data_IF_888240210981
#
_entry.id   IF_888240210981
#
_cell.length_a   1.000
_cell.length_b   1.000
_cell.length_c   1.000
_cell.angle_alpha   90.00
_cell.angle_beta   90.00
_cell.angle_gamma   90.00
#
_symmetry.space_group_name_H-M   'P 1'
#
loop_
_entity.id
_entity.type
_entity.pdbx_description
1 polymer ?
#
# COMPACT_ATOMS: atom_id res chain seq x y z
N UNK A 1 -13.80 -0.50 14.72
CA UNK A 1 -13.92 -0.49 13.07
C UNK A 1 -12.36 -0.93 12.41
N UNK A 2 -11.41 -0.52 12.57
CA UNK A 2 -10.19 -0.99 12.01
C UNK A 2 -9.50 -2.29 12.87
N UNK A 3 -9.75 -2.56 13.62
CA UNK A 3 -9.08 -3.81 14.17
C UNK A 3 -10.14 -4.33 13.34
N UNK A 4 -10.96 -4.77 13.39
CA UNK A 4 -11.77 -5.79 12.57
C UNK A 4 -11.17 -6.10 11.13
N UNK A 5 -10.63 -4.84 10.49
CA UNK A 5 -10.02 -5.32 9.18
C UNK A 5 -8.52 -5.63 9.77
N UNK A 6 -8.14 -5.05 9.87
CA UNK A 6 -6.63 -5.70 10.33
C UNK A 6 -6.34 -6.80 10.52
N UNK A 7 -7.31 -7.88 11.73
CA UNK A 7 -7.22 -8.87 11.82
C UNK A 7 -7.59 -10.02 11.12
N UNK A 8 -8.78 -9.43 9.82
CA UNK A 8 -9.40 -10.18 9.05
C UNK A 8 -8.17 -10.09 7.91
N UNK A 9 -7.35 -9.08 7.86
CA UNK A 9 -6.05 -8.80 6.55
C UNK A 9 -5.21 -10.18 7.18
N UNK A 10 -4.82 -10.03 8.16
CA UNK A 10 -3.73 -11.19 8.90
C UNK A 10 -3.81 -12.28 8.86
N UNK A 11 -5.55 -12.89 9.23
CA UNK A 11 -6.36 -14.45 9.40
C UNK A 11 -5.77 -14.60 7.48
N UNK A 12 -6.38 -14.02 6.79
CA UNK A 12 -6.18 -13.98 5.33
C UNK A 12 -5.03 -14.06 4.55
N UNK A 13 -3.96 -13.55 5.34
CA UNK A 13 -2.80 -13.71 4.92
C UNK A 13 -2.38 -14.88 5.15
N UNK A 14 -2.29 -15.17 6.51
CA UNK A 14 -1.54 -16.49 6.78
C UNK A 14 -2.22 -17.98 6.35
N UNK A 15 -3.89 -17.87 5.90
CA UNK A 15 -4.05 -18.76 5.27
C UNK A 15 -3.80 -19.01 3.85
N UNK A 16 -3.11 -17.61 3.05
CA UNK A 16 -2.66 -17.52 1.82
C UNK A 16 -1.37 -17.94 1.88
N UNK A 17 -0.62 -17.77 2.59
CA UNK A 17 0.89 -18.63 2.74
C UNK A 17 0.72 -20.01 3.12
N UNK A 18 -0.45 -20.51 3.68
CA UNK A 18 -0.39 -22.28 4.08
C UNK A 18 -0.67 -22.75 2.68
N UNK A 19 -1.64 -21.87 2.17
CA UNK A 19 -1.91 -22.47 0.93
C UNK A 19 -0.74 -22.23 -0.26
N UNK A 20 0.50 -22.26 -0.03
CA UNK A 20 1.32 -21.50 -0.93
C UNK A 20 1.80 -20.30 -1.92
N UNK A 21 0.63 -19.23 -1.63
CA UNK A 21 0.68 -18.17 -2.53
C UNK A 21 1.21 -17.08 -1.60
N UNK A 22 2.14 -16.21 -2.03
CA UNK A 22 2.99 -15.18 -1.76
C UNK A 22 1.92 -14.00 -0.73
N UNK A 23 0.37 -14.02 -1.00
CA UNK A 23 -0.54 -13.82 -0.05
C UNK A 23 -0.70 -12.12 -0.22
N UNK A 24 -0.02 -11.21 -1.03
CA UNK A 24 -0.16 -10.23 -1.02
C UNK A 24 -1.34 -9.19 -1.44
N UNK A 25 -2.32 -9.82 -2.04
CA UNK A 25 -3.05 -9.43 -2.74
C UNK A 25 -4.67 -10.01 -2.34
N UNK A 26 -4.34 -11.62 -1.87
CA UNK A 26 -6.06 -12.10 -1.27
C UNK A 26 -6.48 -11.29 -0.37
N UNK A 27 -5.31 -10.26 0.85
CA UNK A 27 -6.46 -9.98 2.06
C UNK A 27 -6.94 -8.88 1.37
N UNK A 28 -6.35 -8.20 0.58
CA UNK A 28 -7.45 -6.83 0.25
C UNK A 28 -8.22 -6.90 -0.52
N UNK A 29 -8.37 -7.98 -1.73
CA UNK A 29 -9.66 -8.35 -2.59
C UNK A 29 -10.98 -9.06 -1.32
N UNK A 30 -10.29 -9.77 -0.24
CA UNK A 30 -11.20 -10.14 0.98
C UNK A 30 -11.96 -8.82 1.55
N UNK A 31 -10.92 -7.93 1.78
CA UNK A 31 -11.42 -6.75 2.71
C UNK A 31 -12.01 -5.88 1.94
N UNK A 32 -12.16 -5.57 0.85
CA UNK A 32 -12.70 -4.98 -0.29
C UNK A 32 -14.21 -5.47 -0.69
N UNK A 33 -14.49 -6.97 -0.54
CA UNK A 33 -15.90 -7.50 -0.62
C UNK A 33 -16.75 -7.45 0.15
N UNK A 34 -15.88 -7.34 1.61
CA UNK A 34 -17.06 -6.69 2.38
C UNK A 34 -17.08 -5.68 2.60
N UNK A 35 -16.23 -4.19 2.45
CA UNK A 35 -16.15 -3.18 2.45
C UNK A 35 -15.48 -2.51 1.22
N UNK A 36 -16.37 -2.05 0.12
CA UNK A 36 -15.80 -1.09 -0.59
C UNK A 36 -15.01 -0.19 -0.53
N UNK A 37 -15.08 0.62 0.77
CA UNK A 37 -14.76 2.15 1.00
C UNK A 37 -13.25 1.90 1.66
N UNK A 38 -13.05 0.13 2.16
CA UNK A 38 -12.18 0.40 3.08
C UNK A 38 -10.91 0.77 2.98
N UNK A 39 -10.18 1.31 1.96
CA UNK A 39 -9.07 1.81 1.76
C UNK A 39 -9.16 2.85 2.34
N UNK A 40 -9.83 3.94 2.25
CA UNK A 40 -10.39 5.21 2.69
C UNK A 40 -10.41 5.08 4.39
N UNK A 41 -10.97 4.08 5.12
CA UNK A 41 -11.45 3.94 6.24
C UNK A 41 -9.64 3.63 6.91
N UNK A 42 -8.84 2.56 6.39
CA UNK A 42 -7.69 2.24 6.58
C UNK A 42 -6.93 3.75 6.50
N UNK A 43 -6.67 4.61 5.28
CA UNK A 43 -5.35 5.35 5.30
C UNK A 43 -6.17 6.98 5.80
N UNK A 44 -7.28 6.85 6.29
CA UNK A 44 -7.82 8.43 7.32
C UNK A 44 -6.98 7.94 8.56
N UNK A 45 -6.21 7.12 8.83
CA UNK A 45 -5.53 7.27 10.51
C UNK A 45 -4.19 8.13 9.79
N UNK A 46 -3.85 7.84 8.72
CA UNK A 46 -2.12 8.52 8.15
C UNK A 46 -2.23 10.06 7.82
N UNK A 47 -1.58 10.69 8.40
CA UNK A 47 -1.03 12.26 8.25
C UNK A 47 -0.58 12.38 6.51
N UNK A 48 0.50 11.70 6.15
CA UNK A 48 1.16 11.51 5.29
C UNK A 48 1.36 9.87 4.33
N UNK A 49 0.62 10.66 3.01
CA UNK A 49 0.85 9.47 2.29
C UNK A 49 1.42 10.13 0.73
N UNK A 50 2.74 9.13 0.63
CA UNK A 50 3.41 9.49 -0.41
C UNK A 50 3.38 8.00 -1.45
N UNK A 51 3.12 8.54 -2.83
CA UNK A 51 2.97 7.87 -4.27
C UNK A 51 3.81 7.94 -5.19
N UNK A 52 4.57 6.94 -5.03
CA UNK A 52 5.95 6.69 -6.08
C UNK A 52 5.76 5.87 -7.18
N UNK A 53 5.45 6.15 -8.23
CA UNK A 53 5.18 6.20 -9.54
C UNK A 53 6.38 6.28 -10.98
N UNK A 54 5.80 5.74 -11.99
CA UNK A 54 6.44 5.77 -13.44
C UNK A 54 6.49 4.66 -13.91
N UNK A 55 7.18 4.57 -15.56
CA UNK A 55 7.56 3.27 -16.01
C UNK A 55 8.47 2.74 -15.60
N UNK A 56 9.65 3.31 -15.21
CA UNK A 56 11.09 2.40 -14.31
C UNK A 56 10.93 3.51 -13.14
N UNK A 57 12.25 2.44 -12.22
CA UNK A 57 12.28 3.04 -11.21
C UNK A 57 12.10 3.32 -10.15
N UNK A 58 10.66 2.76 -9.70
CA UNK A 58 9.57 3.07 -8.64
C UNK A 58 10.13 2.17 -7.88
N UNK A 59 10.48 0.46 -7.87
CA UNK A 59 10.99 -0.08 -6.21
C UNK A 59 12.27 0.36 -6.12
N UNK A 60 13.21 0.95 -6.77
CA UNK A 60 14.15 1.75 -6.34
C UNK A 60 14.26 2.84 -5.67
N UNK A 61 13.23 3.67 -5.85
CA UNK A 61 12.98 4.63 -5.66
C UNK A 61 12.31 5.03 -4.33
N UNK A 62 11.43 3.82 -4.03
CA UNK A 62 10.61 3.82 -2.76
C UNK A 62 11.20 3.35 -1.64
N UNK A 63 12.70 1.97 -2.44
CA UNK A 63 13.73 1.47 -1.28
C UNK A 63 14.63 2.90 -0.38
N UNK A 64 14.92 3.44 -1.66
CA UNK A 64 15.97 4.91 -1.47
C UNK A 64 15.35 5.44 -0.21
N UNK A 65 13.87 5.62 -0.61
CA UNK A 65 12.97 6.96 0.86
C UNK A 65 12.70 6.03 1.65
N UNK A 66 12.36 4.56 1.63
CA UNK A 66 12.24 4.10 3.05
C UNK A 66 13.43 3.54 3.98
N UNK A 67 14.71 3.63 2.84
CA UNK A 67 16.12 3.43 3.65
C UNK A 67 15.93 4.98 4.40
N UNK A 68 15.46 5.77 3.68
CA UNK A 68 16.19 7.34 4.54
C UNK A 68 15.62 7.60 5.67
N UNK A 69 14.21 7.14 5.52
CA UNK A 69 13.15 7.32 6.82
C UNK A 69 13.61 6.06 7.51
N UNK A 70 14.05 5.44 7.83
CA UNK A 70 14.78 4.12 8.36
C UNK A 70 15.70 4.53 9.29
N UNK A 71 16.68 5.43 8.74
CA UNK A 71 17.71 5.59 9.01
C UNK A 71 17.65 7.46 9.82
N UNK A 72 16.01 8.04 9.44
CA UNK A 72 15.98 9.26 10.25
C UNK A 72 15.38 8.46 11.52
N UNK A 73 14.79 7.35 11.69
CA UNK A 73 13.54 6.73 12.96
C UNK A 73 12.48 7.16 12.79
N UNK A 74 11.80 7.13 11.82
CA UNK A 74 10.34 7.44 11.14
C UNK A 74 10.10 5.82 10.74
N UNK A 75 8.71 6.20 11.36
CA UNK A 75 7.80 4.80 11.25
C UNK A 75 6.40 4.55 10.16
N UNK A 76 6.96 4.04 9.24
CA UNK A 76 6.37 4.29 8.06
C UNK A 76 5.93 2.76 7.21
N UNK A 77 4.72 2.56 6.83
CA UNK A 77 4.25 1.55 5.61
C UNK A 77 4.65 1.77 4.43
N UNK A 78 5.02 0.36 3.62
CA UNK A 78 5.16 0.26 2.63
C UNK A 78 4.60 -1.11 1.95
N UNK A 79 4.93 -1.07 0.42
CA UNK A 79 4.24 -2.03 -0.22
C UNK A 79 5.23 -2.67 -1.10
N UNK A 80 6.62 -2.69 -1.05
CA UNK A 80 7.77 -3.15 -1.13
C UNK A 80 7.61 -4.52 -2.09
N UNK A 81 6.75 -5.60 -1.54
CA UNK A 81 6.98 -6.48 -2.24
C UNK A 81 6.02 -6.67 -3.22
N UNK A 82 5.82 -5.33 -4.14
CA UNK A 82 5.34 -5.59 -5.55
C UNK A 82 4.10 -5.56 -5.32
N UNK A 83 3.33 -5.26 -4.41
CA UNK A 83 1.70 -4.75 -4.25
C UNK A 83 1.53 -3.79 -4.46
N UNK A 84 1.48 -3.45 -5.63
CA UNK A 84 1.15 -2.11 -6.46
C UNK A 84 0.37 -1.88 -7.19
N UNK A 85 -1.15 -2.61 -7.27
CA UNK A 85 -2.81 -2.43 -7.44
C UNK A 85 -2.90 -2.37 -6.53
N UNK A 86 -4.47 -1.80 -6.26
CA UNK A 86 -5.53 -1.48 -5.23
C UNK A 86 -5.30 -2.42 -4.19
N UNK A 87 -5.62 -4.19 -4.76
CA UNK A 87 -5.82 -4.61 -3.49
C UNK A 87 -4.44 -5.13 -2.54
N UNK A 88 -2.76 -5.01 -3.33
CA UNK A 88 -2.17 -5.07 -2.85
C UNK A 88 -1.85 -4.00 -2.04
N UNK A 89 -2.33 -3.00 -2.24
CA UNK A 89 -2.17 -1.46 -1.52
C UNK A 89 -3.42 -1.40 -0.07
N UNK A 90 -4.44 -2.08 -0.40
CA UNK A 90 -5.60 -2.30 0.73
C UNK A 90 -4.88 -2.96 1.82
N UNK A 91 -4.27 -4.42 1.01
CA UNK A 91 -3.35 -5.24 1.88
C UNK A 91 -2.36 -4.80 2.97
N UNK A 92 -1.34 -4.04 2.42
CA UNK A 92 -0.36 -3.37 3.35
C UNK A 92 -0.94 -2.40 3.96
N UNK A 93 -2.44 -1.24 3.74
CA UNK A 93 -2.73 -0.34 4.88
C UNK A 93 -3.46 -1.48 6.04
N UNK A 94 -4.11 -2.22 5.50
CA UNK A 94 -4.90 -3.01 6.97
C UNK A 94 -3.61 -4.13 7.13
N UNK A 95 -2.23 -4.75 7.16
CA UNK A 95 -1.56 -5.35 7.99
C UNK A 95 -0.33 -4.48 8.30
N UNK A 96 0.12 -3.76 7.61
CA UNK A 96 1.49 -2.97 8.31
C UNK A 96 1.19 -2.30 9.27
N UNK A 97 -0.30 -1.41 8.74
CA UNK A 97 -0.55 -0.56 9.96
C UNK A 97 -0.62 -0.42 11.52
N UNK A 98 -0.41 0.21 12.64
CA UNK A 98 -0.78 0.33 13.89
C UNK A 98 -0.76 1.57 14.44
N UNK A 99 -0.85 1.70 15.58
CA UNK A 99 -1.39 3.01 15.97
C UNK A 99 -0.34 4.50 16.28
N UNK A 100 1.04 4.17 15.58
CA UNK A 100 1.81 4.84 16.00
C UNK A 100 2.17 5.12 14.61
N UNK A 101 2.14 4.10 13.41
CA UNK A 101 2.60 4.49 12.34
C UNK A 101 1.90 5.86 11.56
N UNK A 102 1.91 7.01 11.12
CA UNK A 102 1.28 7.92 10.34
C UNK A 102 1.54 8.25 9.11
N UNK A 103 2.81 7.60 8.49
CA UNK A 103 3.26 7.73 7.30
C UNK A 103 3.17 6.41 6.27
N UNK A 104 3.25 6.93 5.22
CA UNK A 104 2.87 5.84 4.20
C UNK A 104 3.10 6.33 2.73
N UNK A 105 4.64 5.16 2.32
CA UNK A 105 4.93 5.48 1.14
C UNK A 105 5.18 4.01 0.29
N UNK A 106 4.05 4.25 -0.56
CA UNK A 106 3.04 3.64 -1.11
C UNK A 106 3.69 3.61 -3.07
N UNK A 107 4.40 2.20 -3.35
CA UNK A 107 4.85 2.38 -4.98
C UNK A 107 3.65 1.71 -5.67
N UNK A 108 3.33 2.55 -6.50
CA UNK A 108 1.44 2.59 -7.20
C UNK A 108 1.96 1.93 -8.92
N UNK A 109 1.18 1.32 -9.85
CA UNK A 109 1.12 1.34 -11.06
C UNK A 109 0.42 2.34 -11.83
N UNK A 110 0.97 3.02 -12.53
CA UNK A 110 0.57 4.00 -13.51
C UNK A 110 -0.50 3.80 -13.73
N UNK A 111 -1.21 2.64 -14.35
CA UNK A 111 -2.75 2.16 -14.93
C UNK A 111 -3.41 1.51 -13.35
N UNK A 112 -3.09 1.80 -12.36
CA UNK A 112 -3.62 1.75 -10.77
C UNK A 112 -3.65 3.37 -10.32
N UNK A 113 -3.24 4.36 -10.63
CA UNK A 113 -3.16 5.34 -10.05
C UNK A 113 -4.68 6.15 -9.86
N UNK A 114 -5.31 5.73 -11.31
CA UNK A 114 -6.79 6.71 -11.30
C UNK A 114 -7.90 5.94 -10.42
N UNK A 115 -7.75 4.58 -10.36
CA UNK A 115 -8.39 3.72 -9.84
C UNK A 115 -8.46 3.75 -7.79
N UNK A 116 -7.12 3.86 -7.70
CA UNK A 116 -6.84 4.39 -6.11
C UNK A 116 -6.98 5.38 -5.76
N UNK A 117 -6.82 6.62 -6.55
CA UNK A 117 -6.97 8.13 -6.35
C UNK A 117 -8.99 8.25 -6.17
N UNK A 118 -9.52 7.03 -6.42
CA UNK A 118 -11.13 7.40 -5.93
C UNK A 118 -11.54 6.98 -4.30
N UNK A 119 -10.08 6.60 -3.81
CA UNK A 119 -10.11 5.96 -2.07
C UNK A 119 -9.55 7.06 -1.33
N UNK A 120 -8.10 7.39 -1.92
CA UNK A 120 -6.78 8.03 -1.26
C UNK A 120 -6.65 9.03 -1.94
N UNK A 121 -6.44 10.11 -1.35
CA UNK A 121 -5.31 11.45 -2.10
C UNK A 121 -4.14 11.34 -1.56
N UNK A 122 -3.13 10.89 -2.07
CA UNK A 122 -1.76 11.40 -1.27
C UNK A 122 -1.47 12.85 -1.21
N UNK A 123 -0.35 13.21 -0.46
CA UNK A 123 -0.28 14.42 -0.15
C UNK A 123 1.02 15.04 -0.63
N UNK A 124 2.18 13.35 -1.35
CA UNK A 124 3.21 14.04 -2.02
C UNK A 124 2.92 12.62 -3.12
N UNK A 125 3.62 13.09 -4.69
CA UNK A 125 3.35 12.70 -5.28
C UNK A 125 5.02 12.52 -5.69
N UNK A 126 5.85 11.30 -6.00
CA UNK A 126 7.40 11.04 -6.29
C UNK A 126 6.88 10.51 -7.95
N UNK A 127 7.65 11.45 -8.91
CA UNK A 127 7.06 10.57 -10.60
C UNK A 127 8.39 10.52 -11.11
N UNK A 128 9.03 8.98 -11.09
CA UNK A 128 10.96 8.94 -11.79
C UNK A 128 10.53 9.74 -13.06
N UNK A 129 9.62 8.89 -13.92
CA UNK A 129 9.44 8.93 -15.43
C UNK A 129 7.97 8.34 -15.94
N UNK A 130 7.67 8.69 -17.27
CA UNK A 130 6.86 8.62 -17.91
C UNK A 130 7.73 8.25 -19.12
N UNK A 131 7.60 6.85 -19.68
CA UNK A 131 8.13 6.50 -21.16
C UNK A 131 6.58 5.60 -21.92
N UNK A 132 6.62 5.91 -23.06
CA UNK A 132 5.62 5.45 -24.15
C UNK A 132 5.80 4.22 -23.92
N UNK A 133 5.40 2.89 -23.46
CA UNK A 133 5.71 1.78 -24.63
C UNK A 133 4.80 1.34 -25.78
N UNK A 134 6.31 1.19 -26.42
CA UNK A 134 6.07 1.19 -28.15
C UNK A 134 5.46 -0.13 -28.61
#
# INVERSE_FOLDING_TARGET
>A
MLGFYRNLAKLTRTASKIAGKKGTDLPGKVLRKVNDNVLTKLASDFDEIVFVTGTNGKTTTSNLIGHTLRCAGKNFINNFEGANMLDGIISTFAIQANNNTKLAVIEIDEGSIRRVMQYITPTKFVINNFFRDQ
#
